data_IF_781257164674
#
_entry.id   IF_781257164674
#
_cell.length_a   1.000
_cell.length_b   1.000
_cell.length_c   1.000
_cell.angle_alpha   90.00
_cell.angle_beta   90.00
_cell.angle_gamma   90.00
#
_symmetry.space_group_name_H-M   'P 1'
#
loop_
_entity.id
_entity.type
_entity.pdbx_description
1 polymer ?
#
# COMPACT_ATOMS: atom_id res chain seq x y z
N UNK A 1 16.40 10.93 -41.48
CA UNK A 1 16.84 10.71 -40.66
C UNK A 1 15.87 11.42 -39.93
N UNK A 2 15.45 10.37 -38.66
CA UNK A 2 14.18 10.60 -37.61
C UNK A 2 14.71 11.26 -36.39
N UNK A 3 14.65 12.26 -35.81
CA UNK A 3 15.18 12.61 -34.83
C UNK A 3 14.18 12.34 -33.36
N UNK A 4 14.92 12.09 -32.25
CA UNK A 4 14.10 12.32 -30.97
C UNK A 4 13.77 13.42 -30.15
N UNK A 5 12.20 13.89 -30.36
CA UNK A 5 11.78 15.34 -29.92
C UNK A 5 12.77 15.60 -28.28
N UNK A 6 12.40 14.54 -27.73
CA UNK A 6 13.24 15.11 -26.58
C UNK A 6 14.83 14.93 -26.02
N UNK A 7 15.54 13.83 -26.79
CA UNK A 7 17.14 14.24 -26.96
C UNK A 7 17.86 14.46 -28.00
N UNK A 8 17.29 14.32 -28.98
CA UNK A 8 18.33 14.91 -30.37
C UNK A 8 18.57 13.84 -30.87
N UNK A 9 18.58 12.81 -30.47
CA UNK A 9 19.18 11.22 -30.74
C UNK A 9 18.72 10.68 -32.57
N UNK A 10 19.67 10.98 -33.11
CA UNK A 10 19.22 10.57 -34.78
C UNK A 10 18.89 9.13 -35.07
N UNK A 11 18.20 8.60 -35.86
CA UNK A 11 17.62 7.60 -36.29
C UNK A 11 17.06 7.01 -37.44
N UNK A 12 17.58 6.03 -38.39
CA UNK A 12 17.72 5.52 -39.55
C UNK A 12 16.04 5.22 -39.47
N UNK A 13 15.36 4.51 -38.72
CA UNK A 13 14.22 4.52 -38.94
C UNK A 13 13.00 4.70 -37.70
N UNK A 14 12.03 4.58 -37.73
CA UNK A 14 10.48 5.06 -36.99
C UNK A 14 10.69 3.92 -35.69
N UNK A 15 11.11 2.50 -36.05
CA UNK A 15 10.75 1.68 -35.04
C UNK A 15 12.24 1.75 -34.19
N UNK A 16 12.83 1.96 -34.03
CA UNK A 16 14.37 2.41 -33.63
C UNK A 16 13.76 3.64 -32.81
N UNK A 17 13.40 4.36 -33.46
CA UNK A 17 12.93 5.70 -32.95
C UNK A 17 12.08 5.43 -30.95
N UNK A 18 10.89 4.40 -31.84
CA UNK A 18 9.84 4.25 -30.74
C UNK A 18 10.38 3.13 -29.65
N UNK A 19 11.04 2.86 -30.38
CA UNK A 19 12.15 1.48 -28.86
C UNK A 19 13.20 2.19 -28.23
N UNK A 20 13.82 3.37 -28.62
CA UNK A 20 14.22 4.85 -27.99
C UNK A 20 13.46 4.77 -27.05
N UNK A 21 12.38 5.47 -27.53
CA UNK A 21 11.36 6.38 -26.47
C UNK A 21 10.85 5.70 -25.32
N UNK A 22 10.74 4.29 -25.95
CA UNK A 22 10.38 3.43 -24.59
C UNK A 22 11.19 2.63 -24.01
N UNK A 23 12.52 2.72 -23.94
CA UNK A 23 13.69 1.97 -23.34
C UNK A 23 15.01 3.00 -22.93
N UNK A 24 15.17 3.66 -23.67
CA UNK A 24 16.30 4.39 -23.40
C UNK A 24 16.46 5.88 -23.60
N UNK A 25 15.59 6.61 -23.98
CA UNK A 25 15.64 8.00 -23.57
C UNK A 25 16.42 8.63 -22.66
N UNK A 26 17.16 9.36 -22.27
CA UNK A 26 17.45 9.67 -21.19
C UNK A 26 16.60 10.59 -21.05
N UNK A 27 15.95 11.84 -21.38
CA UNK A 27 14.41 12.99 -20.80
C UNK A 27 13.67 12.20 -20.37
N UNK A 28 13.22 11.15 -20.74
CA UNK A 28 12.13 10.12 -20.22
C UNK A 28 12.35 9.29 -19.06
N UNK A 29 13.52 9.19 -19.46
CA UNK A 29 13.98 8.96 -17.94
C UNK A 29 14.49 9.68 -16.08
N UNK A 30 14.08 11.04 -16.07
CA UNK A 30 14.10 12.55 -15.47
C UNK A 30 12.38 12.28 -14.83
N UNK A 31 11.56 11.64 -15.16
CA UNK A 31 10.09 12.43 -14.72
C UNK A 31 9.47 11.12 -14.76
N UNK A 32 9.44 10.19 -14.49
CA UNK A 32 7.65 9.45 -13.61
C UNK A 32 8.33 8.39 -12.41
N UNK A 33 7.52 8.90 -11.34
CA UNK A 33 7.70 8.07 -10.05
C UNK A 33 6.39 6.92 -10.13
N UNK A 34 6.42 5.29 -10.17
CA UNK A 34 6.60 4.73 -9.70
C UNK A 34 5.93 4.06 -11.43
N UNK A 35 6.89 3.13 -12.16
CA UNK A 35 6.33 1.43 -12.26
C UNK A 35 6.37 0.20 -11.78
N UNK A 36 5.83 0.13 -10.51
CA UNK A 36 6.58 -1.53 -10.35
C UNK A 36 5.23 -2.02 -11.32
N UNK A 37 5.81 -2.95 -12.22
CA UNK A 37 5.19 -3.58 -13.39
C UNK A 37 4.26 -5.19 -12.91
N UNK A 38 3.15 -4.97 -13.19
CA UNK A 38 2.33 -6.66 -12.85
C UNK A 38 2.79 -7.58 -14.17
N UNK A 39 3.36 -8.48 -14.25
CA UNK A 39 3.50 -9.42 -15.16
C UNK A 39 1.94 -10.00 -15.28
N UNK A 40 1.27 -9.88 -16.26
CA UNK A 40 -0.09 -10.32 -16.88
C UNK A 40 0.82 -9.91 -18.54
N UNK A 41 0.68 -11.10 -19.45
CA UNK A 41 0.24 -11.26 -20.57
C UNK A 41 -0.63 -10.82 -20.99
N UNK A 42 -1.46 -10.50 -22.07
CA UNK A 42 -2.36 -10.04 -22.75
C UNK A 42 -3.21 -11.30 -23.37
N UNK A 43 -4.74 -10.99 -22.93
CA UNK A 43 -5.72 -11.61 -23.37
C UNK A 43 -6.25 -10.48 -24.91
N UNK A 44 -6.34 -10.97 -25.91
CA UNK A 44 -6.88 -10.37 -27.08
C UNK A 44 -8.68 -9.94 -26.66
N UNK A 45 -9.05 -8.94 -27.70
CA UNK A 45 -10.64 -8.80 -27.86
C UNK A 45 -11.37 -7.77 -26.22
N UNK A 46 -11.96 -6.81 -26.50
CA UNK A 46 -13.13 -6.14 -27.74
C UNK A 46 -12.94 -4.19 -27.04
N UNK A 47 -13.61 -3.55 -28.26
CA UNK A 47 -13.69 -2.20 -28.10
C UNK A 47 -14.73 -2.38 -26.72
N UNK A 48 -14.13 -1.20 -26.20
CA UNK A 48 -15.28 -0.73 -25.16
C UNK A 48 -15.06 0.42 -25.04
N UNK A 49 -15.27 1.48 -24.69
CA UNK A 49 -15.65 3.26 -24.12
C UNK A 49 -14.69 3.00 -23.03
N UNK A 50 -13.43 3.29 -22.90
CA UNK A 50 -12.95 4.09 -21.62
C UNK A 50 -13.25 5.19 -20.90
N UNK A 51 -14.31 4.87 -20.57
CA UNK A 51 -14.57 6.02 -20.21
C UNK A 51 -13.88 6.81 -18.94
N UNK A 52 -13.02 7.87 -18.53
CA UNK A 52 -11.98 7.76 -17.56
C UNK A 52 -12.55 8.60 -16.50
N UNK A 53 -12.36 8.30 -15.16
CA UNK A 53 -13.07 9.07 -14.13
C UNK A 53 -12.28 9.90 -13.12
N UNK A 54 -12.56 10.98 -12.91
CA UNK A 54 -12.61 12.18 -11.91
C UNK A 54 -11.98 11.37 -10.61
N UNK A 55 -10.59 11.55 -10.28
CA UNK A 55 -10.19 12.05 -8.75
C UNK A 55 -10.45 13.10 -8.27
N UNK A 56 -11.23 13.09 -6.98
CA UNK A 56 -11.04 14.73 -6.20
C UNK A 56 -9.56 14.49 -5.50
N UNK A 57 -8.86 13.97 -5.25
CA UNK A 57 -8.15 13.78 -4.21
C UNK A 57 -6.89 14.34 -5.05
N UNK A 58 -6.48 13.94 -6.12
CA UNK A 58 -5.72 13.56 -6.92
C UNK A 58 -5.59 14.77 -8.37
N UNK A 59 -6.92 15.31 -8.43
CA UNK A 59 -7.04 16.38 -9.37
C UNK A 59 -6.91 15.74 -10.52
N UNK A 60 -7.08 14.95 -11.17
CA UNK A 60 -6.90 14.00 -12.51
C UNK A 60 -7.45 12.90 -12.95
N UNK A 61 -7.71 12.54 -14.13
CA UNK A 61 -8.82 11.85 -14.84
C UNK A 61 -7.55 10.45 -14.94
N UNK A 62 -8.31 9.05 -14.30
CA UNK A 62 -8.27 8.68 -14.38
C UNK A 62 -8.47 7.40 -15.04
N UNK A 63 -8.12 6.66 -15.81
CA UNK A 63 -9.10 5.27 -16.25
C UNK A 63 -9.96 4.19 -15.95
N UNK A 64 -10.99 3.90 -15.83
CA UNK A 64 -11.97 3.42 -15.28
C UNK A 64 -11.11 2.13 -14.65
N UNK A 65 -10.97 1.14 -15.61
CA UNK A 65 -9.92 0.03 -15.44
C UNK A 65 -8.66 0.08 -14.28
N UNK A 66 -8.43 1.51 -14.27
CA UNK A 66 -7.26 1.50 -13.45
C UNK A 66 -7.29 2.61 -12.05
N UNK A 67 -8.89 2.68 -12.25
CA UNK A 67 -8.86 3.84 -11.14
C UNK A 67 -8.78 2.94 -9.42
N UNK A 68 -9.49 1.69 -9.22
CA UNK A 68 -9.41 1.05 -7.81
C UNK A 68 -7.81 0.81 -7.61
N UNK A 69 -6.74 0.69 -8.98
CA UNK A 69 -5.03 0.71 -8.62
C UNK A 69 -4.88 2.03 -8.02
N UNK A 70 -5.53 3.06 -8.92
CA UNK A 70 -4.85 4.35 -8.35
C UNK A 70 -4.82 4.72 -7.01
N UNK A 71 -6.65 4.06 -6.69
CA UNK A 71 -6.42 4.64 -4.86
C UNK A 71 -5.59 4.04 -4.17
N UNK A 72 -4.77 2.84 -4.53
CA UNK A 72 -4.14 2.00 -3.71
C UNK A 72 -2.77 2.86 -4.02
N UNK A 73 -2.62 3.44 -4.70
CA UNK A 73 -0.92 3.97 -5.00
C UNK A 73 -0.30 4.78 -3.76
N UNK A 74 0.70 5.13 -3.45
CA UNK A 74 1.47 5.81 -2.29
C UNK A 74 1.43 6.98 -2.55
N UNK A 75 1.26 7.90 -3.98
CA UNK A 75 0.60 9.31 -4.48
C UNK A 75 -0.53 9.24 -3.93
N UNK A 76 -1.90 8.84 -3.84
CA UNK A 76 -3.02 8.72 -4.20
C UNK A 76 -3.23 8.87 -2.47
N UNK A 77 -2.52 8.04 -1.37
CA UNK A 77 -2.46 7.95 -0.03
C UNK A 77 -2.24 9.05 0.80
N UNK A 78 -0.85 9.74 0.12
CA UNK A 78 -0.09 10.96 0.53
C UNK A 78 -1.12 12.33 0.46
N UNK A 79 -1.82 11.99 -0.41
CA UNK A 79 -3.05 13.29 -0.97
C UNK A 79 -3.66 12.81 0.08
N UNK A 80 -4.20 11.81 0.34
CA UNK A 80 -5.50 11.59 1.37
C UNK A 80 -5.34 11.67 2.82
N UNK A 81 -3.74 12.20 3.18
CA UNK A 81 -3.74 11.61 4.45
C UNK A 81 -3.12 13.33 5.61
N UNK A 82 -4.40 13.77 6.14
CA UNK A 82 -4.33 14.60 6.42
C UNK A 82 -3.84 14.55 7.85
N UNK A 83 -3.04 15.23 8.46
CA UNK A 83 -2.46 15.62 9.78
C UNK A 83 -3.45 15.61 11.09
N UNK A 84 -3.56 14.65 12.47
CA UNK A 84 -4.51 14.84 13.20
C UNK A 84 -3.42 15.05 14.48
N UNK A 85 -2.71 14.54 15.17
CA UNK A 85 -1.69 14.66 16.18
C UNK A 85 -0.26 14.69 15.53
N UNK A 86 0.92 14.70 16.49
CA UNK A 86 2.26 14.61 15.95
C UNK A 86 2.60 13.03 16.02
N UNK A 87 2.76 12.76 14.83
CA UNK A 87 2.69 11.65 14.47
C UNK A 87 1.98 10.67 14.06
N UNK A 88 0.54 11.10 13.96
CA UNK A 88 -0.57 10.32 13.39
C UNK A 88 -1.24 11.16 12.65
N UNK A 89 -1.55 10.70 11.32
CA UNK A 89 -2.28 11.24 10.43
C UNK A 89 -3.65 10.28 10.10
N UNK A 90 -4.26 10.66 9.71
CA UNK A 90 -5.90 10.18 9.09
C UNK A 90 -6.03 10.36 7.22
N UNK A 91 -6.45 8.56 7.11
CA UNK A 91 -6.66 8.81 5.65
C UNK A 91 -8.15 8.78 5.22
N UNK A 92 -8.24 9.81 4.77
CA UNK A 92 -10.02 10.25 4.54
C UNK A 92 -10.35 9.14 3.26
N UNK A 93 -9.41 7.81 2.44
CA UNK A 93 -9.53 7.05 1.43
C UNK A 93 -10.32 6.00 1.63
N UNK A 94 -11.79 6.12 2.16
CA UNK A 94 -12.99 4.89 2.49
C UNK A 94 -12.54 4.00 1.42
N UNK A 95 -12.27 2.57 1.26
CA UNK A 95 -12.58 1.95 0.63
C UNK A 95 -14.06 1.20 1.10
N UNK A 96 -14.72 0.28 0.16
CA UNK A 96 -16.43 0.41 0.97
C UNK A 96 -16.41 -0.59 1.85
N UNK A 97 -15.49 -1.57 2.42
CA UNK A 97 -15.48 -2.10 3.41
C UNK A 97 -14.13 -0.94 4.71
N UNK A 98 -13.38 -0.56 4.54
CA UNK A 98 -12.59 0.46 5.53
C UNK A 98 -13.47 1.36 6.26
N UNK A 99 -13.63 1.28 7.07
CA UNK A 99 -14.12 2.62 8.53
C UNK A 99 -12.96 3.64 8.17
N UNK A 100 -11.39 3.27 8.87
CA UNK A 100 -10.72 4.21 9.25
C UNK A 100 -9.23 3.90 8.69
N UNK A 101 -8.58 4.92 8.37
CA UNK A 101 -7.31 4.06 8.32
C UNK A 101 -5.70 5.41 8.93
N UNK A 102 -5.37 5.23 9.69
CA UNK A 102 -4.06 5.71 10.32
C UNK A 102 -2.81 5.60 9.76
N UNK A 103 -2.24 6.78 9.83
CA UNK A 103 -0.80 7.18 9.23
C UNK A 103 0.32 7.10 10.64
N UNK A 104 1.00 6.55 11.26
CA UNK A 104 1.72 6.79 12.63
C UNK A 104 3.42 6.86 11.62
N UNK A 105 3.97 7.66 12.37
CA UNK A 105 5.22 8.08 12.11
C UNK A 105 5.75 8.52 13.18
N UNK A 106 7.55 8.17 13.00
CA UNK A 106 8.34 7.98 13.73
C UNK A 106 8.99 9.77 13.92
N UNK A 107 9.36 10.67 14.37
CA UNK A 107 9.86 11.79 14.45
C UNK A 107 11.31 11.47 14.54
N UNK A 108 12.02 10.26 14.87
CA UNK A 108 13.48 9.71 14.87
C UNK A 108 13.99 9.24 13.01
N UNK A 109 14.73 9.40 12.56
CA UNK A 109 15.57 8.72 11.49
C UNK A 109 15.57 7.11 11.96
N UNK A 110 14.93 6.43 11.98
CA UNK A 110 14.92 4.34 12.71
C UNK A 110 15.74 4.27 10.71
N UNK A 111 16.26 2.90 11.21
CA UNK A 111 17.22 2.73 10.50
C UNK A 111 17.23 0.50 10.36
N UNK A 112 16.33 0.71 11.98
CA UNK A 112 15.58 -0.87 11.76
C UNK A 112 14.58 -0.89 12.27
N UNK A 113 13.55 -1.90 11.51
CA UNK A 113 11.70 -2.55 11.93
C UNK A 113 11.81 -2.28 13.29
N UNK A 114 12.66 -2.67 14.43
CA UNK A 114 12.58 -3.03 15.72
C UNK A 114 12.27 -1.93 16.30
N UNK A 115 13.06 -1.01 16.04
CA UNK A 115 13.37 0.32 16.80
C UNK A 115 12.17 1.24 16.31
N UNK A 116 11.73 1.48 14.92
CA UNK A 116 10.55 2.16 14.71
C UNK A 116 9.48 1.34 15.51
N UNK A 117 8.90 -0.19 15.55
CA UNK A 117 8.29 -0.52 16.08
C UNK A 117 7.89 0.09 17.70
N UNK A 118 9.49 -0.21 18.46
CA UNK A 118 9.73 0.12 19.88
C UNK A 118 8.80 1.25 19.49
N UNK A 119 9.66 2.66 18.93
CA UNK A 119 9.07 4.57 19.19
C UNK A 119 7.77 4.34 19.02
N UNK A 120 6.51 4.11 17.80
CA UNK A 120 5.73 3.76 17.46
C UNK A 120 4.46 2.92 18.69
N UNK A 121 4.67 2.20 19.64
CA UNK A 121 4.17 1.22 20.07
C UNK A 121 3.10 1.86 20.76
N UNK A 122 2.97 2.66 21.52
CA UNK A 122 2.63 3.63 22.21
C UNK A 122 0.98 3.94 21.63
N UNK A 123 1.60 4.81 20.34
CA UNK A 123 0.97 5.86 19.47
C UNK A 123 -0.27 4.76 18.97
N UNK A 124 0.19 3.00 18.26
CA UNK A 124 -0.35 2.52 17.78
C UNK A 124 -1.58 1.77 18.59
N UNK A 125 -1.36 1.60 19.99
CA UNK A 125 -2.48 1.11 21.47
C UNK A 125 -3.16 2.34 21.38
N UNK A 126 -2.79 3.81 21.65
CA UNK A 126 -4.14 4.61 21.91
C UNK A 126 -4.71 4.62 20.82
N UNK A 127 -4.27 4.95 19.11
CA UNK A 127 -5.30 5.08 17.99
C UNK A 127 -6.07 3.69 17.93
N UNK A 128 -5.59 2.22 18.54
CA UNK A 128 -6.37 1.25 18.38
C UNK A 128 -7.48 1.25 19.10
N UNK A 129 -6.86 1.41 20.12
CA UNK A 129 -8.08 1.84 21.39
C UNK A 129 -9.13 2.46 20.97
N UNK A 130 -8.62 3.67 21.01
CA UNK A 130 -10.09 4.69 20.65
C UNK A 130 -10.77 4.55 19.29
N UNK A 131 -10.34 3.15 18.62
CA UNK A 131 -11.46 2.80 17.52
C UNK A 131 -11.94 1.89 18.34
N UNK A 132 -11.57 1.13 18.64
CA UNK A 132 -12.28 -0.34 19.60
C UNK A 132 -13.58 0.24 20.29
N UNK A 133 -13.12 1.55 21.46
CA UNK A 133 -14.50 2.62 22.10
C UNK A 133 -15.75 2.63 21.42
N UNK A 134 -15.04 2.98 19.53
CA UNK A 134 -16.36 3.90 19.07
C UNK A 134 -16.87 2.66 17.91
N UNK A 135 -16.40 1.41 17.95
CA UNK A 135 -17.27 0.47 17.15
C UNK A 135 -17.71 -0.93 17.43
N UNK A 136 -16.99 -1.07 18.80
CA UNK A 136 -16.90 -2.61 19.35
C UNK A 136 -16.04 -3.43 19.15
N UNK A 137 -16.45 -4.11 17.77
CA UNK A 137 -15.61 -4.93 16.93
C UNK A 137 -15.28 -4.86 15.66
N UNK A 138 -14.15 -4.58 15.44
CA UNK A 138 -13.05 -4.32 14.46
C UNK A 138 -12.64 -5.65 13.47
N UNK A 139 -12.22 -5.59 12.47
CA UNK A 139 -11.07 -6.35 11.75
C UNK A 139 -10.06 -5.16 11.58
N UNK A 140 -8.36 -5.29 12.09
CA UNK A 140 -7.43 -4.48 11.78
C UNK A 140 -6.38 -5.15 11.15
N UNK A 141 -6.02 -4.55 10.04
CA UNK A 141 -4.41 -5.43 9.23
C UNK A 141 -2.80 -3.61 9.88
N UNK A 142 -2.02 -4.19 9.57
CA UNK A 142 -1.21 -3.44 9.53
C UNK A 142 -0.38 -3.22 8.54
N UNK A 143 0.13 -1.69 8.00
CA UNK A 143 1.20 -2.15 6.82
C UNK A 143 2.25 -1.49 7.10
N UNK A 144 3.37 -2.03 6.93
CA UNK A 144 4.48 -0.80 7.28
C UNK A 144 5.22 -0.43 5.90
N UNK A 145 5.48 0.58 5.82
CA UNK A 145 6.14 1.35 4.55
C UNK A 145 7.70 1.65 4.94
N UNK A 146 8.67 0.78 4.33
CA UNK A 146 10.70 1.27 4.38
C UNK A 146 10.98 1.94 3.01
N UNK A 147 11.60 2.88 3.26
CA UNK A 147 12.62 3.37 1.84
C UNK A 147 13.88 2.07 1.69
N UNK A 148 14.04 1.55 0.38
CA UNK A 148 14.96 0.67 -0.11
C UNK A 148 15.89 1.36 -0.80
N UNK A 149 17.15 0.92 -1.19
CA UNK A 149 18.03 1.18 -1.72
C UNK A 149 18.79 0.13 -2.50
N UNK A 150 18.55 -0.10 -3.98
CA UNK A 150 19.62 -1.26 -4.32
C UNK A 150 21.43 -0.78 -4.62
N UNK A 151 21.67 -0.69 -3.93
CA UNK A 151 23.68 -0.20 -4.13
C UNK A 151 24.10 -0.43 -5.64
N UNK A 152 23.35 -1.63 -6.36
CA UNK A 152 24.58 -1.62 -7.66
C UNK A 152 23.64 -0.76 -8.75
N UNK A 153 22.58 -0.83 -8.59
CA UNK A 153 21.52 -0.30 -9.51
C UNK A 153 21.11 1.12 -9.30
N UNK A 154 21.50 1.43 -7.91
CA UNK A 154 21.49 2.74 -8.05
C UNK A 154 19.77 3.32 -7.77
N UNK A 155 19.37 2.42 -7.38
CA UNK A 155 17.14 2.51 -7.30
C UNK A 155 16.78 2.47 -5.98
N UNK A 156 15.86 3.60 -5.83
CA UNK A 156 15.08 3.90 -4.75
C UNK A 156 14.13 3.24 -4.62
N UNK A 157 13.32 2.04 -4.07
CA UNK A 157 12.55 2.03 -4.40
C UNK A 157 11.38 1.72 -2.66
N UNK A 158 10.16 2.24 -2.69
CA UNK A 158 9.41 2.09 -1.59
C UNK A 158 8.64 0.76 -1.48
N UNK A 159 8.80 0.05 -0.44
CA UNK A 159 8.13 -1.67 -0.78
C UNK A 159 7.45 -1.30 0.89
N UNK A 160 6.63 -1.99 0.88
CA UNK A 160 5.77 -2.29 2.10
C UNK A 160 4.91 -3.98 2.01
N UNK A 161 5.35 -3.61 3.54
CA UNK A 161 4.86 -5.01 3.70
C UNK A 161 3.95 -5.49 4.59
N UNK A 162 2.45 -6.21 5.13
CA UNK A 162 1.28 -6.21 5.63
C UNK A 162 0.89 -7.38 6.41
N UNK A 163 -0.03 -7.35 6.91
CA UNK A 163 -0.42 -8.39 8.41
C UNK A 163 -1.58 -8.99 7.85
N UNK A 164 -2.08 -9.96 7.92
CA UNK A 164 -3.61 -10.43 7.55
C UNK A 164 -4.61 -9.61 8.77
N UNK A 165 -6.01 -9.30 8.07
CA UNK A 165 -6.53 -9.16 8.75
C UNK A 165 -7.22 -9.89 10.27
N UNK A 166 -7.19 -8.80 11.20
CA UNK A 166 -7.48 -9.48 12.76
C UNK A 166 -8.66 -8.92 13.50
N UNK A 167 -10.03 -9.95 14.12
CA UNK A 167 -11.03 -9.37 14.47
C UNK A 167 -10.38 -8.98 15.86
N UNK A 168 -10.53 -7.38 16.75
CA UNK A 168 -10.12 -6.86 17.82
C UNK A 168 -11.66 -6.71 18.17
N UNK A 169 -11.57 -6.49 19.81
CA UNK A 169 -12.90 -6.41 20.47
C UNK A 169 -12.03 -5.65 22.10
N UNK A 170 -13.07 -4.84 22.27
CA UNK A 170 -12.74 -4.32 23.80
C UNK A 170 -11.95 -5.09 24.81
N UNK A 171 -11.80 -6.37 25.02
CA UNK A 171 -11.29 -7.45 25.97
C UNK A 171 -9.92 -7.80 25.54
N UNK A 172 -9.34 -7.38 24.34
CA UNK A 172 -8.32 -8.04 23.30
C UNK A 172 -6.98 -6.97 24.54
N UNK A 173 -6.01 -8.01 24.01
CA UNK A 173 -4.37 -7.50 24.72
C UNK A 173 -3.69 -7.17 23.58
N UNK A 174 -3.84 -5.70 23.52
CA UNK A 174 -3.07 -4.63 22.90
C UNK A 174 -1.84 -4.69 22.29
N UNK A 175 -0.79 -4.66 23.71
CA UNK A 175 0.45 -5.01 23.62
C UNK A 175 0.87 -6.34 22.93
N UNK A 176 0.12 -7.36 23.16
CA UNK A 176 0.54 -8.23 23.03
C UNK A 176 0.18 -8.49 21.55
N UNK A 177 -0.93 -8.13 21.08
CA UNK A 177 -1.52 -8.17 19.35
C UNK A 177 -0.66 -7.65 18.60
N UNK A 178 0.18 -6.13 18.99
CA UNK A 178 0.89 -5.59 18.24
C UNK A 178 2.44 -6.35 17.83
N UNK A 179 2.92 -6.62 19.14
CA UNK A 179 4.08 -7.05 18.94
C UNK A 179 3.93 -8.64 17.81
N UNK A 180 3.05 -9.66 18.07
CA UNK A 180 2.53 -10.38 17.01
C UNK A 180 2.78 -9.44 15.62
N UNK A 181 1.92 -8.95 15.34
CA UNK A 181 1.97 -7.74 14.20
C UNK A 181 3.52 -7.76 13.54
N UNK A 182 4.32 -6.98 14.47
CA UNK A 182 5.30 -6.38 13.95
C UNK A 182 6.70 -7.14 14.15
N UNK A 183 6.40 -9.12 14.57
CA UNK A 183 7.33 -9.44 14.30
C UNK A 183 6.74 -10.49 12.44
N UNK A 184 5.41 -10.89 12.49
CA UNK A 184 5.14 -10.88 11.21
C UNK A 184 5.38 -10.14 9.74
N UNK A 185 5.60 -8.62 10.05
CA UNK A 185 6.42 -7.16 9.23
C UNK A 185 7.57 -7.16 9.14
N UNK A 186 7.80 -7.90 10.52
CA UNK A 186 10.04 -7.79 10.38
C UNK A 186 10.10 -8.98 9.55
N UNK A 187 9.81 -10.40 9.83
CA UNK A 187 9.65 -11.44 9.16
C UNK A 187 9.63 -11.33 7.32
N UNK A 188 8.30 -10.79 7.17
CA UNK A 188 8.59 -10.31 5.81
C UNK A 188 9.18 -9.27 5.16
N UNK A 189 9.84 -8.43 5.73
CA UNK A 189 10.67 -7.49 5.48
C UNK A 189 12.29 -8.14 5.61
N UNK A 190 12.45 -9.20 6.26
CA UNK A 190 13.56 -9.89 5.99
C UNK A 190 13.47 -10.76 5.39
N UNK A 191 12.62 -11.56 4.85
CA UNK A 191 12.32 -12.02 3.83
C UNK A 191 12.55 -11.64 2.35
N UNK A 192 12.07 -10.78 2.16
CA UNK A 192 12.29 -9.25 1.23
C UNK A 192 13.62 -9.47 0.91
N UNK A 193 14.98 -8.80 1.66
CA UNK A 193 15.90 -8.78 1.47
C UNK A 193 17.00 -9.59 1.32
N UNK A 194 16.65 -10.65 2.20
CA UNK A 194 17.34 -12.03 2.17
C UNK A 194 17.24 -12.82 0.02
N UNK A 195 15.65 -12.35 -0.22
CA UNK A 195 15.46 -12.82 -1.43
C UNK A 195 15.82 -12.30 -2.63
N UNK A 196 15.17 -11.03 -2.37
CA UNK A 196 15.95 -9.47 -3.35
C UNK A 196 17.39 -9.50 -2.70
N UNK A 197 18.63 -10.14 -3.63
CA UNK A 197 19.78 -9.39 -2.80
C UNK A 197 19.97 -8.16 -3.45
N UNK A 198 20.82 -7.26 -2.93
CA UNK A 198 21.44 -5.99 -2.98
C UNK A 198 20.23 -4.58 -2.80
N UNK A 199 18.74 -4.91 -2.45
CA UNK A 199 18.48 -4.43 -1.25
C UNK A 199 18.59 -4.03 0.24
N UNK A 200 18.66 -2.84 0.06
CA UNK A 200 19.05 -2.72 1.51
C UNK A 200 17.80 -1.44 2.21
N UNK A 201 17.66 -1.81 3.30
CA UNK A 201 16.67 -0.87 4.05
C UNK A 201 17.50 0.63 4.31
N UNK A 202 17.00 1.30 3.66
CA UNK A 202 17.67 3.00 4.09
C UNK A 202 16.81 3.44 5.15
N UNK A 203 15.75 3.18 5.30
CA UNK A 203 14.74 3.70 6.69
C UNK A 203 13.31 3.14 6.42
N UNK A 204 12.95 3.12 7.58
CA UNK A 204 11.17 3.18 7.84
C UNK A 204 10.99 3.99 7.90
N UNK A 205 9.74 4.46 6.73
CA UNK A 205 8.79 5.80 6.49
C UNK A 205 7.73 5.74 7.48
N UNK A 206 6.98 4.99 7.45
CA UNK A 206 5.76 5.12 8.37
C UNK A 206 4.97 3.87 8.50
N UNK A 207 4.19 3.56 9.42
CA UNK A 207 2.85 2.27 9.83
C UNK A 207 1.51 2.80 9.39
N UNK A 208 0.75 1.89 8.71
CA UNK A 208 -0.44 2.09 8.47
C UNK A 208 -1.50 1.46 9.16
N UNK A 209 -2.35 1.96 9.86
CA UNK A 209 -3.06 0.80 10.52
C UNK A 209 -4.47 1.10 9.92
N UNK A 210 -5.12 0.10 8.82
CA UNK A 210 -6.47 -0.02 8.76
C UNK A 210 -7.70 -0.64 9.31
N UNK A 211 -8.65 -0.22 9.75
CA UNK A 211 -9.99 -0.68 10.33
C UNK A 211 -11.27 -0.81 9.21
N UNK A 212 -10.97 -2.43 9.09
CA UNK A 212 -12.38 -2.47 8.22
C UNK A 212 -13.48 -3.08 9.28
N UNK A 213 -14.65 -2.88 8.39
CA UNK A 213 -15.85 -3.83 9.19
C UNK A 213 -15.84 -4.98 9.35
N UNK A 214 -16.08 -5.11 10.58
CA UNK A 214 -16.39 -6.50 11.04
C UNK A 214 -17.87 -6.84 10.62
N UNK A 215 -18.29 -8.00 9.76
CA UNK A 215 -19.68 -8.70 9.84
C UNK A 215 -19.57 -10.32 10.18
N UNK A 216 -20.16 -10.35 11.55
CA UNK A 216 -20.43 -11.45 11.65
C UNK A 216 -21.40 -12.51 10.76
N UNK A 217 -22.49 -12.30 10.05
CA UNK A 217 -23.66 -12.61 9.58
C UNK A 217 -23.12 -12.97 8.13
N UNK A 218 -21.78 -12.40 7.48
CA UNK A 218 -21.42 -12.92 6.09
C UNK A 218 -20.82 -14.07 6.25
N UNK A 219 -21.35 -14.94 6.90
CA UNK A 219 -20.98 -16.22 6.61
C UNK A 219 -21.45 -17.33 5.63
N UNK A 220 -21.16 -17.46 4.23
CA UNK A 220 -21.81 -17.97 3.57
C UNK A 220 -21.78 -19.48 3.69
N UNK A 221 -21.71 -20.01 4.68
CA UNK A 221 -21.90 -21.34 5.59
C UNK A 221 -23.21 -21.64 5.88
N UNK A 222 -23.93 -22.33 4.86
CA UNK A 222 -24.93 -22.61 5.38
C UNK A 222 -24.91 -24.02 6.37
N UNK A 223 -25.36 -23.17 7.95
CA UNK A 223 -25.82 -24.30 8.65
C UNK A 223 -26.70 -25.29 8.92
N UNK A 224 -26.84 -26.56 8.72
CA UNK A 224 -27.02 -27.51 8.74
C UNK A 224 -28.59 -27.01 10.30
N UNK A 225 -29.75 -27.02 9.93
CA UNK A 225 -30.32 -27.01 11.01
C UNK A 225 -30.45 -28.32 11.29
N UNK A 226 -30.66 -28.35 12.86
CA UNK A 226 -30.50 -29.57 14.23
C UNK A 226 -31.85 -30.31 14.22
N UNK A 227 -31.66 -31.50 13.72
CA UNK A 227 -32.77 -32.28 13.37
C UNK A 227 -33.95 -32.15 15.02
N UNK A 228 -33.36 -31.20 16.22
CA UNK A 228 -34.14 -31.48 17.10
C UNK A 228 -35.49 -30.19 16.97
N UNK A 229 -35.33 -29.56 16.10
CA UNK A 229 -35.85 -28.34 15.70
C UNK A 229 -37.63 -29.08 14.93
N UNK A 230 -37.67 -30.34 14.24
CA UNK A 230 -38.34 -30.89 13.46
C UNK A 230 -39.25 -31.10 14.48
N UNK A 231 -39.79 -30.80 14.80
CA UNK A 231 -41.73 -31.21 15.93
C UNK A 231 -42.76 -31.47 14.98
#
# INVERSE_FOLDING_TARGET
>A
MIRCPDCDTSFTRSDNLKRHQKASCRKRVQYHPNSSLPNKKPKCATSATSSDRWCETCKIYVPQSSYNGHLRTLQHKQNCCSPLEEGIGFLSSAFASRIASFRITSAKYLLSYNDFFTDVLDKCVRVIRNQIHLHDTLKINLEVFGRYVHETKQLVEIKSFNTNNKVVTRSIDLPNLLQNFFEILEAKASEFQERESGWILERVLFLEINFNKYNPLRASSYIPLPKQILL
#
